data_IF_656092588405
#
_entry.id   IF_656092588405
#
_cell.length_a   1.000
_cell.length_b   1.000
_cell.length_c   1.000
_cell.angle_alpha   90.00
_cell.angle_beta   90.00
_cell.angle_gamma   90.00
#
_symmetry.space_group_name_H-M   'P 1'
#
loop_
_entity.id
_entity.type
_entity.pdbx_description
1 polymer ?
#
# COMPACT_ATOMS: atom_id res chain seq x y z
N UNK A 1 1.39 16.17 29.76
CA UNK A 1 0.18 15.95 28.51
C UNK A 1 0.57 14.33 28.64
N UNK A 2 -0.67 13.56 28.01
CA UNK A 2 -0.91 12.85 27.98
C UNK A 2 -1.48 12.66 26.77
N UNK A 3 -0.89 11.55 25.49
CA UNK A 3 -1.32 11.48 24.48
C UNK A 3 -0.81 9.82 24.42
N UNK A 4 -2.97 9.16 23.81
CA UNK A 4 -3.00 7.82 23.69
C UNK A 4 -3.04 7.64 22.13
N UNK A 5 -2.25 6.65 21.50
CA UNK A 5 -1.97 6.49 20.29
C UNK A 5 -2.76 4.90 20.04
N UNK A 6 -3.48 4.71 19.27
CA UNK A 6 -4.51 3.09 18.99
C UNK A 6 -3.98 2.97 17.65
N UNK A 7 -3.21 1.95 17.77
CA UNK A 7 -2.72 0.71 16.31
C UNK A 7 -3.35 -0.73 16.02
N UNK A 8 -4.05 -0.42 15.21
CA UNK A 8 -4.53 -1.69 14.94
C UNK A 8 -3.68 -2.98 14.74
N UNK A 9 -3.84 -4.10 15.15
CA UNK A 9 -2.84 -5.23 15.13
C UNK A 9 -3.08 -6.16 13.95
N UNK A 10 -2.55 -6.72 13.07
CA UNK A 10 -3.25 -7.88 12.04
C UNK A 10 -2.75 -9.34 12.96
N UNK A 11 -2.29 -9.40 14.40
CA UNK A 11 -1.80 -10.46 14.88
C UNK A 11 -2.69 -11.26 15.34
N UNK A 12 -2.52 -12.43 15.41
CA UNK A 12 -3.71 -13.20 16.07
C UNK A 12 -3.78 -13.11 17.65
N UNK A 13 -4.53 -13.42 18.77
CA UNK A 13 -4.49 -13.58 19.85
C UNK A 13 -3.32 -13.86 20.84
N UNK A 14 -2.55 -15.35 20.53
CA UNK A 14 -1.36 -16.23 21.10
C UNK A 14 0.08 -14.82 20.87
N UNK A 15 0.08 -13.87 19.95
CA UNK A 15 1.03 -13.36 19.79
C UNK A 15 1.49 -11.90 20.67
N UNK A 16 0.20 -11.94 21.06
CA UNK A 16 0.23 -10.13 21.90
C UNK A 16 1.29 -10.05 22.91
N UNK A 17 1.77 -11.34 23.46
CA UNK A 17 2.84 -10.84 24.21
C UNK A 17 4.01 -11.34 23.46
N UNK A 18 4.07 -12.10 22.45
CA UNK A 18 5.41 -12.21 22.06
C UNK A 18 5.77 -10.93 21.24
N UNK A 19 4.48 -10.10 20.55
CA UNK A 19 5.05 -8.69 20.33
C UNK A 19 5.54 -7.52 21.24
N UNK A 20 4.89 -7.65 22.52
CA UNK A 20 5.38 -6.93 23.41
C UNK A 20 6.58 -7.80 24.10
N UNK A 21 7.41 -8.63 23.72
CA UNK A 21 8.57 -8.97 24.01
C UNK A 21 9.38 -8.77 23.03
N UNK A 22 8.92 -8.36 21.95
CA UNK A 22 9.79 -8.17 20.59
C UNK A 22 10.15 -6.95 20.83
N UNK A 23 9.18 -5.66 21.19
CA UNK A 23 9.31 -4.70 21.35
C UNK A 23 10.19 -3.88 22.83
N UNK A 24 10.22 -5.19 23.85
CA UNK A 24 11.15 -4.97 24.99
C UNK A 24 12.51 -5.24 24.22
N UNK A 25 12.86 -6.23 23.53
CA UNK A 25 13.91 -6.93 23.57
C UNK A 25 14.94 -5.87 22.52
N UNK A 26 13.85 -5.95 21.09
CA UNK A 26 14.77 -5.50 19.94
C UNK A 26 14.91 -3.11 20.21
N UNK A 27 14.01 -3.29 20.95
CA UNK A 27 13.79 -1.68 20.85
C UNK A 27 14.06 -1.29 22.10
N UNK A 28 13.06 -1.18 23.13
CA UNK A 28 13.80 -1.17 24.74
C UNK A 28 14.76 -1.11 25.67
N UNK A 29 15.19 -2.72 25.31
CA UNK A 29 16.10 -3.12 26.26
C UNK A 29 18.04 -2.42 25.67
N UNK A 30 17.56 -2.34 24.03
CA UNK A 30 19.05 -1.58 23.53
C UNK A 30 18.80 0.12 23.27
N UNK A 31 17.87 0.26 23.90
CA UNK A 31 17.53 1.99 23.62
C UNK A 31 17.92 2.40 25.23
N UNK A 32 18.18 4.02 25.57
CA UNK A 32 18.11 4.69 26.53
C UNK A 32 16.83 4.65 27.23
N UNK A 33 16.39 3.39 27.80
CA UNK A 33 14.91 3.33 28.63
C UNK A 33 14.86 2.71 29.92
N UNK A 34 14.27 3.35 31.08
CA UNK A 34 14.46 2.75 32.22
C UNK A 34 13.29 2.01 33.09
N UNK A 35 13.20 1.68 33.94
CA UNK A 35 12.04 0.84 34.37
C UNK A 35 11.21 -0.22 33.66
N UNK A 36 11.51 -0.74 32.76
CA UNK A 36 10.39 -1.58 31.67
C UNK A 36 10.73 -3.14 32.53
N UNK A 37 9.18 -2.58 32.67
CA UNK A 37 8.56 -3.90 33.33
C UNK A 37 7.22 -4.59 32.59
N UNK A 38 7.43 -5.42 32.50
CA UNK A 38 5.70 -6.56 31.82
C UNK A 38 5.13 -7.09 32.57
N UNK A 39 3.65 -6.88 33.08
CA UNK A 39 2.73 -7.43 33.34
C UNK A 39 1.74 -8.37 32.28
N UNK A 40 1.81 -9.69 31.90
CA UNK A 40 0.96 -9.74 31.21
C UNK A 40 1.28 -9.53 30.07
N UNK A 41 -0.23 -8.37 29.40
CA UNK A 41 -0.18 -8.07 27.62
C UNK A 41 0.21 -6.66 28.25
N UNK A 42 0.61 -6.10 29.25
CA UNK A 42 1.21 -4.44 29.82
C UNK A 42 2.34 -4.85 29.60
N UNK A 43 3.12 -3.55 29.21
CA UNK A 43 4.37 -3.17 28.97
C UNK A 43 4.85 -1.75 29.57
N UNK A 44 5.70 -1.37 30.51
CA UNK A 44 5.58 -0.04 31.04
C UNK A 44 7.53 0.56 30.49
N UNK A 45 7.78 1.66 30.89
CA UNK A 45 8.73 1.90 30.33
C UNK A 45 8.76 3.87 30.57
N UNK A 46 10.57 3.92 31.16
CA UNK A 46 10.45 5.37 31.29
C UNK A 46 11.86 5.76 30.08
N UNK A 47 11.69 6.91 29.79
CA UNK A 47 12.75 7.42 29.06
C UNK A 47 12.97 8.91 29.80
N UNK A 48 14.57 8.86 29.58
CA UNK A 48 14.99 9.87 30.08
C UNK A 48 15.49 11.01 28.90
N UNK A 49 14.85 12.29 28.98
CA UNK A 49 15.20 13.24 27.70
C UNK A 49 15.80 14.82 27.95
N UNK A 50 16.94 14.74 28.52
CA UNK A 50 17.55 16.06 29.28
C UNK A 50 17.46 16.19 30.31
N UNK A 51 16.47 17.09 30.95
CA UNK A 51 15.93 17.07 32.27
C UNK A 51 14.41 16.41 32.16
N UNK A 52 14.18 16.38 31.56
CA UNK A 52 12.29 15.65 31.53
C UNK A 52 12.61 14.15 31.45
N UNK A 53 11.11 13.71 32.18
CA UNK A 53 10.89 12.27 31.69
C UNK A 53 9.51 11.75 31.09
N UNK A 54 10.02 11.00 30.38
CA UNK A 54 8.39 9.98 29.41
C UNK A 54 8.22 9.18 29.68
N UNK A 55 7.00 8.75 30.34
CA UNK A 55 6.65 7.71 30.73
C UNK A 55 5.47 6.90 29.77
N UNK A 56 6.04 5.77 29.72
CA UNK A 56 5.56 5.07 28.55
C UNK A 56 4.66 3.76 29.13
N UNK A 57 3.03 3.19 28.61
CA UNK A 57 2.90 2.59 28.65
C UNK A 57 2.07 1.85 27.01
N UNK A 58 2.25 0.35 27.08
CA UNK A 58 2.38 -0.27 25.95
C UNK A 58 0.79 -1.78 26.23
N UNK A 59 -0.23 -1.32 25.38
CA UNK A 59 -1.20 -2.49 26.30
C UNK A 59 -1.71 -2.99 24.93
N UNK A 60 -1.20 -4.64 24.65
CA UNK A 60 -1.52 -5.49 23.11
C UNK A 60 -2.65 -5.92 23.50
N UNK A 61 -3.29 -5.92 22.07
CA UNK A 61 -4.48 -6.38 22.16
C UNK A 61 -5.15 -6.21 20.70
N UNK A 62 -6.43 -6.46 20.19
CA UNK A 62 -6.80 -6.03 18.69
C UNK A 62 -6.00 -4.60 18.15
N UNK A 63 -6.75 -4.06 18.97
CA UNK A 63 -6.15 -2.57 18.97
C UNK A 63 -4.71 -2.14 20.33
N UNK A 64 -3.85 -2.20 19.72
CA UNK A 64 -2.69 -1.92 20.41
C UNK A 64 -2.99 -0.40 21.10
N UNK A 65 -2.84 -0.55 22.69
CA UNK A 65 -2.72 1.25 22.76
C UNK A 65 -1.39 1.56 23.60
N UNK A 66 -0.70 2.52 22.88
CA UNK A 66 0.34 3.08 23.45
C UNK A 66 -0.05 4.35 24.14
N UNK A 67 0.22 4.39 25.61
CA UNK A 67 0.13 5.85 26.22
C UNK A 67 1.30 6.77 26.89
N UNK A 68 1.62 7.25 25.84
CA UNK A 68 2.69 8.58 26.40
C UNK A 68 2.64 9.92 27.27
N UNK A 69 2.91 9.59 28.55
CA UNK A 69 3.00 11.14 29.66
C UNK A 69 4.22 11.88 29.45
N UNK A 70 4.28 13.01 29.56
CA UNK A 70 5.59 14.06 28.89
C UNK A 70 5.08 15.06 29.22
N UNK A 71 6.44 16.09 29.44
CA UNK A 71 6.42 17.53 29.92
C UNK A 71 6.06 18.10 28.42
N UNK A 72 5.30 18.73 28.24
CA UNK A 72 4.96 19.63 26.82
C UNK A 72 6.42 20.03 25.83
N UNK A 73 7.63 20.43 26.48
CA UNK A 73 8.83 20.44 25.75
C UNK A 73 9.07 19.40 25.17
N UNK A 74 9.02 18.00 25.85
CA UNK A 74 9.32 16.54 25.21
C UNK A 74 8.54 16.41 24.07
N UNK A 75 7.66 17.00 23.48
CA UNK A 75 6.68 16.57 22.45
C UNK A 75 7.26 15.71 21.26
N UNK A 76 8.38 16.74 20.96
CA UNK A 76 9.04 16.09 19.23
C UNK A 76 9.63 14.41 20.21
N UNK A 77 9.94 14.15 20.82
CA UNK A 77 10.81 13.09 21.89
C UNK A 77 9.77 12.20 22.00
N UNK A 78 8.60 11.95 22.08
CA UNK A 78 7.37 11.51 22.10
C UNK A 78 6.62 11.24 21.13
N UNK A 79 6.93 11.80 19.59
CA UNK A 79 6.44 10.87 18.41
C UNK A 79 7.52 10.82 18.10
N UNK A 80 8.65 10.73 18.24
CA UNK A 80 9.52 9.92 17.86
C UNK A 80 9.56 8.29 18.37
N UNK A 81 9.35 8.38 19.90
CA UNK A 81 9.50 6.98 20.62
C UNK A 81 8.20 6.41 19.50
N UNK A 82 6.74 6.89 19.53
CA UNK A 82 6.03 6.17 18.94
C UNK A 82 5.78 5.64 17.27
N UNK A 83 6.90 6.60 16.82
CA UNK A 83 7.32 6.47 15.58
C UNK A 83 7.94 4.78 15.40
N UNK A 84 8.82 4.74 16.48
CA UNK A 84 10.15 3.81 16.62
C UNK A 84 9.01 2.62 17.17
N UNK A 85 8.46 2.78 18.04
CA UNK A 85 7.24 1.46 18.52
C UNK A 85 6.63 1.31 17.14
N UNK A 86 5.66 2.00 16.59
CA UNK A 86 4.83 1.68 15.31
C UNK A 86 5.84 0.93 14.35
N UNK A 87 6.98 1.41 14.36
CA UNK A 87 7.69 0.89 13.20
C UNK A 87 8.73 -0.77 13.58
N UNK A 88 8.73 -1.03 15.15
CA UNK A 88 9.03 -2.34 15.50
C UNK A 88 7.42 -3.30 15.70
N UNK A 89 6.71 -2.63 15.82
CA UNK A 89 5.19 -3.32 15.54
C UNK A 89 4.99 -3.72 14.20
N UNK A 90 5.26 -3.27 12.98
CA UNK A 90 5.04 -3.18 11.77
C UNK A 90 6.20 -4.03 11.50
N UNK A 91 7.49 -4.42 12.02
CA UNK A 91 8.25 -5.42 11.45
C UNK A 91 8.59 -6.90 12.08
N UNK A 92 7.50 -6.32 13.23
CA UNK A 92 7.07 -7.90 14.15
C UNK A 92 5.89 -8.65 13.34
N UNK A 93 5.00 -7.73 12.36
CA UNK A 93 3.74 -7.91 12.05
C UNK A 93 4.54 -8.45 10.36
N UNK A 94 5.11 -7.88 9.67
CA UNK A 94 5.65 -8.23 8.55
C UNK A 94 6.77 -9.56 9.04
N UNK A 95 7.20 -9.97 9.90
CA UNK A 95 7.74 -10.90 9.82
C UNK A 95 6.97 -12.46 10.11
N UNK A 96 5.51 -12.13 10.77
CA UNK A 96 4.59 -12.99 11.15
C UNK A 96 3.89 -13.14 9.83
N UNK A 97 3.89 -12.13 8.89
CA UNK A 97 3.47 -12.66 7.33
C UNK A 97 4.41 -13.76 6.94
N UNK A 98 5.06 -14.08 7.29
CA UNK A 98 6.84 -14.63 6.33
C UNK A 98 5.59 -16.16 7.15
N UNK A 99 5.19 -15.94 7.96
CA UNK A 99 4.74 -17.36 8.74
C UNK A 99 3.35 -17.73 8.89
N UNK A 100 2.62 -16.95 7.79
CA UNK A 100 1.16 -16.68 7.87
C UNK A 100 0.45 -17.51 6.67
N UNK A 101 -0.31 -18.39 6.55
CA UNK A 101 -1.28 -18.85 5.45
C UNK A 101 -2.80 -18.24 5.12
N UNK A 102 -2.78 -17.90 4.30
CA UNK A 102 -4.07 -16.72 4.07
C UNK A 102 -5.39 -17.71 2.97
N UNK A 103 -6.27 -17.86 3.23
CA UNK A 103 -7.32 -18.12 2.63
C UNK A 103 -7.96 -16.41 2.08
N UNK A 104 -8.60 -16.45 1.01
CA UNK A 104 -9.28 -15.38 0.73
C UNK A 104 -10.77 -15.79 -0.14
N UNK A 105 -11.59 -15.41 0.03
CA UNK A 105 -12.84 -16.02 -0.79
C UNK A 105 -13.83 -14.78 -0.87
N UNK A 106 -14.57 -14.58 -1.85
CA UNK A 106 -15.76 -13.38 -2.30
C UNK A 106 -16.72 -14.63 -2.34
N UNK A 107 -18.19 -14.06 -1.51
CA UNK A 107 -19.93 -15.04 -1.73
C UNK A 107 -20.16 -14.78 -3.25
N UNK A 108 -20.59 -16.02 -3.22
CA UNK A 108 -21.69 -17.02 -4.56
C UNK A 108 -20.35 -16.77 -5.89
N UNK A 109 -19.05 -16.88 -5.65
CA UNK A 109 -17.95 -16.57 -6.84
C UNK A 109 -17.12 -18.00 -6.45
N UNK A 110 -16.47 -18.46 -7.80
CA UNK A 110 -15.53 -19.67 -7.82
C UNK A 110 -14.09 -19.30 -6.98
N UNK A 111 -14.30 -19.91 -5.90
CA UNK A 111 -13.05 -19.81 -5.19
C UNK A 111 -11.20 -19.96 -6.47
N UNK A 112 -10.90 -18.62 -6.38
CA UNK A 112 -9.12 -18.97 -6.80
C UNK A 112 -8.10 -18.92 -6.09
N UNK A 113 -7.26 -19.26 -6.25
CA UNK A 113 -6.03 -20.06 -4.99
C UNK A 113 -5.49 -18.44 -5.34
N UNK A 114 -4.56 -17.94 -4.38
CA UNK A 114 -3.66 -16.82 -4.38
C UNK A 114 -2.16 -17.53 -5.05
N UNK A 115 -1.87 -16.45 -5.90
CA UNK A 115 -0.86 -16.86 -6.84
C UNK A 115 0.44 -16.78 -6.09
N UNK A 116 1.25 -17.90 -6.09
CA UNK A 116 2.62 -18.23 -5.60
C UNK A 116 3.44 -16.67 -6.41
N UNK A 117 4.68 -16.15 -4.87
CA UNK A 117 5.23 -15.32 -5.40
C UNK A 117 6.11 -16.07 -6.95
N UNK A 118 5.40 -16.50 -7.43
CA UNK A 118 6.29 -16.84 -8.65
C UNK A 118 7.46 -16.25 -9.12
N UNK A 119 8.92 -16.95 -9.59
CA UNK A 119 9.64 -15.86 -10.20
C UNK A 119 9.65 -14.94 -11.78
N UNK A 120 8.38 -15.80 -12.24
CA UNK A 120 7.43 -15.50 -13.23
C UNK A 120 6.77 -14.18 -12.58
N UNK A 121 6.11 -13.64 -11.34
CA UNK A 121 5.84 -13.10 -10.75
C UNK A 121 6.53 -11.50 -10.82
N UNK A 122 8.35 -11.51 -11.19
CA UNK A 122 8.86 -10.27 -11.20
C UNK A 122 8.41 -9.37 -12.13
N UNK A 123 7.48 -10.19 -13.24
CA UNK A 123 6.78 -9.16 -14.32
C UNK A 123 5.25 -8.34 -13.59
N UNK A 124 4.90 -9.34 -13.04
CA UNK A 124 3.55 -8.77 -11.65
C UNK A 124 3.92 -7.74 -10.88
N UNK A 125 4.51 -8.32 -10.30
CA UNK A 125 6.05 -7.09 -9.58
C UNK A 125 6.73 -5.88 -10.35
N UNK A 126 6.44 -5.85 -11.76
CA UNK A 126 7.16 -4.84 -12.39
C UNK A 126 5.92 -4.02 -13.18
N UNK A 127 4.96 -4.38 -13.33
CA UNK A 127 2.96 -3.91 -13.26
C UNK A 127 2.77 -2.88 -11.99
N UNK A 128 2.72 -4.08 -11.00
CA UNK A 128 2.12 -3.67 -9.20
C UNK A 128 3.44 -2.89 -8.71
N UNK A 129 4.62 -3.28 -8.82
CA UNK A 129 5.73 -2.84 -7.77
C UNK A 129 6.07 -1.33 -8.02
N UNK A 130 6.55 -0.73 -7.51
CA UNK A 130 7.13 0.72 -7.47
C UNK A 130 8.27 1.34 -8.64
N UNK A 131 8.49 -0.03 -9.50
CA UNK A 131 9.79 0.42 -10.74
C UNK A 131 8.57 0.33 -11.81
N UNK A 132 8.32 1.46 -12.68
CA UNK A 132 7.55 1.12 -13.92
C UNK A 132 8.88 1.20 -14.93
N UNK A 133 10.00 0.96 -14.93
CA UNK A 133 11.27 0.84 -15.65
C UNK A 133 11.06 0.04 -16.02
N UNK A 134 10.75 -1.42 -15.94
CA UNK A 134 10.69 -2.47 -17.11
C UNK A 134 9.86 -2.37 -17.94
N UNK A 135 8.29 -1.90 -17.77
CA UNK A 135 7.04 -1.96 -18.40
C UNK A 135 7.29 -0.78 -19.69
N UNK A 136 8.42 0.55 -19.12
CA UNK A 136 9.07 1.47 -20.06
C UNK A 136 10.30 1.25 -20.64
N UNK A 137 10.98 -0.20 -20.46
CA UNK A 137 12.04 -0.53 -21.09
C UNK A 137 11.32 -1.55 -22.57
N UNK A 138 10.54 -2.20 -21.82
CA UNK A 138 9.02 -2.94 -22.72
C UNK A 138 9.09 -2.24 -23.88
N UNK A 139 8.00 -1.30 -23.70
CA UNK A 139 7.45 0.26 -24.40
C UNK A 139 8.37 0.53 -25.63
N UNK A 140 9.69 1.09 -24.79
CA UNK A 140 10.77 1.66 -25.77
C UNK A 140 11.25 0.34 -26.81
N UNK A 141 11.44 -1.03 -26.66
CA UNK A 141 11.90 -1.66 -27.27
C UNK A 141 10.83 -1.50 -28.86
N UNK A 142 9.45 -1.84 -27.94
CA UNK A 142 8.43 -1.70 -29.30
C UNK A 142 8.65 -0.21 -30.35
N UNK A 143 8.40 0.77 -29.35
CA UNK A 143 8.85 2.23 -30.18
C UNK A 143 9.56 1.63 -31.24
N UNK A 144 11.43 1.35 -30.73
CA UNK A 144 12.08 1.34 -32.30
C UNK A 144 11.27 0.41 -32.95
N UNK A 145 10.98 -0.83 -33.13
CA UNK A 145 10.59 -1.71 -33.65
C UNK A 145 9.21 -0.83 -34.80
N UNK A 146 8.23 -0.05 -34.29
CA UNK A 146 7.67 0.59 -34.60
C UNK A 146 8.36 1.56 -35.65
N UNK A 147 9.03 2.27 -35.39
CA UNK A 147 9.55 3.36 -36.30
C UNK A 147 10.85 2.51 -37.52
N UNK A 148 11.59 1.38 -37.16
CA UNK A 148 11.97 0.64 -38.08
C UNK A 148 11.19 -0.13 -39.28
N UNK A 149 9.80 -0.48 -38.76
CA UNK A 149 8.44 -0.72 -39.75
C UNK A 149 8.16 0.84 -40.41
N UNK A 150 7.46 1.81 -39.75
CA UNK A 150 6.66 2.75 -40.08
C UNK A 150 7.78 3.79 -40.96
N UNK A 151 8.80 4.31 -40.03
CA UNK A 151 9.20 5.56 -40.13
C UNK A 151 8.71 6.33 -39.71
N UNK A 152 8.84 7.87 -40.12
CA UNK A 152 7.61 8.70 -39.64
C UNK A 152 6.56 8.64 -39.25
N UNK A 153 5.33 7.56 -39.69
CA UNK A 153 4.34 7.39 -39.13
C UNK A 153 4.25 6.43 -38.33
N UNK A 154 5.12 5.98 -37.42
CA UNK A 154 5.49 5.68 -36.36
C UNK A 154 5.03 6.32 -34.91
N UNK A 155 5.35 7.91 -35.12
CA UNK A 155 4.67 8.82 -34.05
C UNK A 155 3.54 8.13 -34.34
N UNK A 156 2.71 8.86 -35.52
CA UNK A 156 1.02 8.49 -35.24
C UNK A 156 0.28 7.14 -34.53
N UNK A 157 1.41 6.23 -35.11
CA UNK A 157 1.05 4.88 -34.20
C UNK A 157 1.32 4.58 -33.11
N UNK A 158 2.67 5.25 -32.72
CA UNK A 158 2.49 4.55 -31.47
C UNK A 158 1.42 5.49 -30.27
N UNK A 159 1.43 6.82 -30.81
CA UNK A 159 -0.09 7.74 -30.10
C UNK A 159 -1.29 7.24 -29.62
N UNK A 160 -1.27 6.67 -31.04
CA UNK A 160 -3.14 5.93 -31.45
C UNK A 160 -2.87 4.04 -30.39
N UNK A 161 -1.92 3.71 -30.42
CA UNK A 161 -1.36 2.69 -29.39
C UNK A 161 -1.55 2.76 -28.47
N UNK A 162 -0.96 4.59 -27.73
CA UNK A 162 -1.12 4.05 -26.26
C UNK A 162 -2.35 4.82 -25.86
N UNK A 163 -2.75 5.47 -26.79
CA UNK A 163 -4.07 5.92 -26.55
C UNK A 163 -5.35 5.12 -26.18
N UNK A 164 -5.33 4.44 -27.32
CA UNK A 164 -6.22 2.60 -26.92
C UNK A 164 -5.82 2.04 -25.92
N UNK A 165 -4.55 1.91 -25.51
CA UNK A 165 -4.30 1.00 -24.07
C UNK A 165 -5.24 2.30 -23.16
N UNK A 166 -4.81 3.53 -22.70
CA UNK A 166 -5.45 3.64 -21.99
C UNK A 166 -6.45 4.21 -21.91
N UNK A 167 -7.78 3.65 -23.13
CA UNK A 167 -9.29 3.97 -23.57
C UNK A 167 -9.79 2.69 -23.22
N UNK A 168 -8.88 1.18 -23.09
CA UNK A 168 -9.47 -0.06 -22.97
C UNK A 168 -8.61 0.00 -21.21
N UNK A 169 -8.01 0.61 -20.70
CA UNK A 169 -7.32 0.42 -19.80
C UNK A 169 -8.05 -0.21 -18.28
N UNK A 170 -9.07 -0.21 -18.22
CA UNK A 170 -10.49 -0.69 -17.18
C UNK A 170 -10.83 -2.37 -17.85
N UNK A 171 -10.59 -2.34 -19.51
CA UNK A 171 -10.76 -3.85 -19.84
C UNK A 171 -9.50 -4.34 -19.56
N UNK A 172 -8.37 -4.11 -19.29
CA UNK A 172 -6.93 -4.62 -19.15
C UNK A 172 -6.73 -4.98 -17.99
N UNK A 173 -7.03 -4.24 -16.34
CA UNK A 173 -7.05 -4.43 -15.64
C UNK A 173 -7.90 -5.24 -14.78
N UNK A 174 -9.56 -5.42 -15.73
CA UNK A 174 -10.36 -6.28 -15.24
C UNK A 174 -9.74 -7.56 -15.15
N UNK A 175 -8.90 -7.53 -16.18
CA UNK A 175 -8.34 -8.79 -16.59
C UNK A 175 -7.43 -9.45 -15.50
N UNK A 176 -6.88 -8.63 -14.63
CA UNK A 176 -5.38 -9.12 -13.72
C UNK A 176 -6.20 -9.64 -12.58
N UNK A 177 -6.93 -9.22 -12.00
CA UNK A 177 -7.60 -9.22 -10.92
C UNK A 177 -8.61 -11.14 -10.65
N UNK A 178 -8.71 -11.47 -10.16
CA UNK A 178 -9.09 -12.91 -9.55
C UNK A 178 -11.45 -12.88 -9.92
N UNK A 179 -11.51 -11.74 -9.08
CA UNK A 179 -12.67 -12.10 -8.09
C UNK A 179 -13.65 -10.40 -8.49
N UNK A 180 -14.79 -10.40 -9.27
CA UNK A 180 -15.43 -8.98 -9.43
C UNK A 180 -16.32 -8.93 -8.14
N UNK A 181 -16.23 -7.88 -7.67
CA UNK A 181 -17.29 -7.20 -6.32
C UNK A 181 -18.42 -6.61 -7.15
N UNK A 182 -19.50 -7.16 -6.85
CA UNK A 182 -21.31 -6.40 -6.56
C UNK A 182 -21.60 -6.57 -6.17
N UNK A 183 -23.48 -5.90 -5.89
CA UNK A 183 -24.03 -5.70 -5.20
C UNK A 183 -24.74 -7.45 -4.28
N UNK A 184 -24.40 -8.53 -4.98
CA UNK A 184 -24.88 -10.03 -5.14
C UNK A 184 -23.78 -10.50 -4.15
N UNK A 185 -22.88 -9.75 -4.38
CA UNK A 185 -21.17 -10.72 -3.60
C UNK A 185 -20.69 -9.52 -2.98
N UNK A 186 -20.95 -8.30 -2.27
CA UNK A 186 -20.33 -7.48 -1.28
C UNK A 186 -19.23 -7.60 -0.36
N UNK A 187 -19.06 -9.02 0.31
CA UNK A 187 -18.11 -9.10 1.02
C UNK A 187 -16.67 -9.83 0.48
N UNK A 188 -15.93 -9.80 1.32
CA UNK A 188 -14.50 -10.48 1.49
C UNK A 188 -14.18 -10.81 2.23
N UNK A 189 -14.25 -12.32 2.47
CA UNK A 189 -13.70 -12.92 3.89
C UNK A 189 -12.17 -13.44 3.45
N UNK A 190 -11.43 -13.43 4.84
CA UNK A 190 -9.96 -13.78 4.62
C UNK A 190 -9.88 -14.43 6.38
N UNK A 191 -9.31 -15.98 6.14
CA UNK A 191 -8.89 -16.33 7.36
C UNK A 191 -7.47 -16.17 7.28
N UNK A 192 -6.39 -16.36 8.44
CA UNK A 192 -5.17 -16.39 8.30
C UNK A 192 -4.94 -17.40 9.77
N UNK A 193 -4.06 -18.17 9.14
CA UNK A 193 -3.52 -19.10 10.32
C UNK A 193 -1.94 -18.39 10.45
N UNK A 194 -1.60 -17.82 11.33
CA UNK A 194 -0.07 -17.57 11.91
C UNK A 194 0.63 -18.60 12.86
N UNK A 195 1.53 -19.09 12.12
CA UNK A 195 2.08 -20.96 12.51
C UNK A 195 3.49 -20.38 13.35
N UNK A 196 3.78 -21.04 14.20
CA UNK A 196 4.92 -20.57 15.13
C UNK A 196 6.15 -21.03 14.15
N UNK A 197 7.14 -20.17 13.86
CA UNK A 197 8.20 -20.38 13.03
C UNK A 197 8.79 -21.73 13.20
N UNK A 198 8.95 -22.54 14.31
CA UNK A 198 9.04 -23.99 13.93
C UNK A 198 8.54 -24.74 13.25
N UNK A 199 7.19 -24.87 13.50
CA UNK A 199 6.00 -25.16 12.84
C UNK A 199 5.83 -25.14 11.57
N UNK A 200 5.90 -23.71 11.14
CA UNK A 200 6.21 -23.39 9.87
C UNK A 200 7.02 -24.22 8.63
N UNK A 201 8.71 -23.81 9.27
CA UNK A 201 9.65 -24.61 8.76
C UNK A 201 9.61 -25.67 8.38
N UNK A 202 9.09 -26.66 10.03
CA UNK A 202 8.33 -27.62 9.75
C UNK A 202 7.35 -28.06 9.07
N UNK A 203 6.52 -27.36 8.53
CA UNK A 203 5.48 -27.04 7.46
C UNK A 203 6.39 -27.37 5.86
N UNK A 204 6.86 -26.16 5.75
CA UNK A 204 7.50 -26.61 4.63
C UNK A 204 8.50 -27.10 4.13
N UNK A 205 9.44 -27.63 5.09
CA UNK A 205 10.56 -28.92 5.26
C UNK A 205 9.60 -29.70 4.42
N UNK A 206 8.68 -30.54 5.09
CA UNK A 206 8.18 -31.43 4.90
C UNK A 206 7.34 -31.64 4.05
N UNK A 207 6.67 -29.89 3.93
CA UNK A 207 5.68 -30.08 2.24
C UNK A 207 6.50 -29.04 1.72
N UNK A 208 6.67 -29.38 0.94
CA UNK A 208 7.39 -28.62 -0.11
C UNK A 208 6.61 -28.13 -0.51
N UNK A 209 6.48 -26.93 -1.51
CA UNK A 209 5.65 -25.61 -1.92
C UNK A 209 4.29 -26.11 -3.08
N UNK A 210 4.38 -27.20 -3.73
CA UNK A 210 3.54 -27.91 -4.16
C UNK A 210 2.16 -28.73 -3.22
N UNK A 211 3.16 -28.92 -2.12
CA UNK A 211 1.70 -29.69 -1.00
C UNK A 211 0.92 -28.61 -0.29
N UNK A 212 1.54 -27.36 0.32
CA UNK A 212 0.87 -26.09 0.27
C UNK A 212 -0.17 -25.59 -0.32
N UNK A 213 -0.11 -25.93 -1.71
CA UNK A 213 -0.74 -25.44 -2.90
C UNK A 213 -1.61 -26.52 -2.70
N UNK A 214 -1.72 -27.85 -2.54
CA UNK A 214 -2.48 -28.92 -2.46
C UNK A 214 -3.23 -28.49 -0.97
N UNK A 215 -3.20 -28.59 0.17
CA UNK A 215 -3.95 -27.93 1.15
C UNK A 215 -4.91 -27.00 1.18
N UNK A 216 -3.93 -26.24 0.32
CA UNK A 216 -5.19 -24.56 -0.22
C UNK A 216 -6.10 -25.35 -0.62
N UNK A 217 -5.61 -25.50 -1.79
CA UNK A 217 -7.10 -26.13 -2.67
C UNK A 217 -7.60 -27.42 -1.82
N UNK A 218 -7.61 -28.29 -1.32
CA UNK A 218 -8.53 -29.40 -0.76
C UNK A 218 -9.37 -28.41 0.71
N UNK A 219 -8.66 -27.28 1.07
CA UNK A 219 -9.37 -26.71 1.89
C UNK A 219 -10.68 -25.91 1.06
N UNK A 220 -10.18 -25.31 -0.07
CA UNK A 220 -11.09 -24.99 -0.90
C UNK A 220 -12.16 -25.46 -1.09
N UNK A 221 -11.75 -26.69 -1.74
CA UNK A 221 -12.57 -28.04 -2.41
C UNK A 221 -13.37 -28.64 -1.92
N UNK A 222 -13.51 -28.51 -0.08
CA UNK A 222 -13.97 -29.30 1.05
C UNK A 222 -15.54 -27.83 1.44
N UNK A 223 -15.00 -26.45 1.18
CA UNK A 223 -15.93 -25.47 1.15
C UNK A 223 -16.86 -24.93 -0.41
N UNK A 224 -15.84 -25.40 -1.56
CA UNK A 224 -16.95 -25.98 -2.52
C UNK A 224 -17.91 -26.86 -2.90
N UNK A 225 -17.79 -28.00 -2.33
CA UNK A 225 -18.85 -28.93 -1.87
C UNK A 225 -20.03 -28.54 -1.60
N UNK A 226 -19.92 -27.58 -0.49
CA UNK A 226 -20.96 -27.29 0.65
C UNK A 226 -22.00 -25.91 0.25
N UNK A 227 -21.07 -25.51 -0.78
CA UNK A 227 -21.52 -24.17 -1.38
C UNK A 227 -21.15 -23.35 0.17
N UNK A 228 -20.79 -23.04 0.96
CA UNK A 228 -20.68 -22.26 2.04
C UNK A 228 -19.07 -21.80 2.23
N UNK A 229 -18.81 -20.30 2.95
CA UNK A 229 -17.57 -19.94 3.17
C UNK A 229 -16.70 -21.02 3.70
N UNK A 230 -15.24 -21.15 3.82
CA UNK A 230 -14.37 -22.26 3.96
C UNK A 230 -14.32 -21.38 6.14
N UNK A 231 -14.80 -22.47 6.80
CA UNK A 231 -14.55 -21.91 7.83
C UNK A 231 -13.44 -22.69 8.18
N UNK A 232 -13.00 -22.18 9.68
CA UNK A 232 -11.80 -22.58 10.43
C UNK A 232 -12.15 -24.05 10.78
N UNK A 233 -12.95 -24.94 10.75
CA UNK A 233 -13.19 -25.70 11.39
C UNK A 233 -12.93 -26.85 9.76
N UNK A 234 -13.04 -26.38 8.47
CA UNK A 234 -13.06 -26.90 7.51
C UNK A 234 -10.98 -26.72 7.37
N UNK A 235 -10.32 -25.63 6.97
CA UNK A 235 -9.45 -25.45 7.59
C UNK A 235 -8.44 -26.77 8.56
N UNK A 236 -9.30 -26.50 9.93
CA UNK A 236 -8.60 -27.42 10.51
C UNK A 236 -8.64 -28.91 10.42
N UNK A 237 -9.61 -29.24 9.45
CA UNK A 237 -9.83 -30.60 9.18
C UNK A 237 -8.72 -31.19 8.38
N UNK A 238 -8.69 -30.10 7.40
CA UNK A 238 -7.38 -30.32 6.36
C UNK A 238 -6.48 -29.99 6.75
N UNK A 239 -5.73 -29.15 7.87
CA UNK A 239 -4.49 -29.33 8.45
C UNK A 239 -3.87 -30.52 9.22
N UNK A 240 -5.34 -31.29 9.87
CA UNK A 240 -4.71 -32.39 10.68
C UNK A 240 -4.85 -33.40 9.57
N UNK A 241 -5.65 -33.39 9.24
CA UNK A 241 -5.37 -34.51 7.59
C UNK A 241 -4.24 -34.23 7.15
N UNK A 242 -3.00 -33.96 7.34
CA UNK A 242 -1.41 -33.06 6.76
C UNK A 242 -0.51 -33.34 8.10
N UNK A 243 -1.67 -33.20 9.33
CA UNK A 243 -0.40 -33.90 10.72
C UNK A 243 -0.51 -32.32 11.39
N UNK A 244 -1.26 -31.23 11.11
CA UNK A 244 -1.39 -30.19 11.88
C UNK A 244 -1.95 -29.95 13.43
N UNK A 245 -1.64 -29.68 13.81
CA UNK A 245 -3.33 -29.11 15.38
C UNK A 245 -2.90 -28.00 14.96
N UNK A 246 -4.70 -27.36 13.91
CA UNK A 246 -4.65 -25.85 14.56
C UNK A 246 -5.16 -26.13 15.79
N UNK A 247 -5.07 -24.57 16.06
CA UNK A 247 -5.38 -24.13 18.10
C UNK A 247 -5.47 -22.69 17.22
N UNK A 248 -6.97 -22.66 17.65
CA UNK A 248 -7.21 -21.27 17.77
C UNK A 248 -7.08 -19.79 17.83
N UNK A 249 -6.27 -19.97 18.91
CA UNK A 249 -5.26 -18.78 19.34
C UNK A 249 -4.50 -18.18 18.16
N UNK A 250 -3.89 -18.93 17.68
CA UNK A 250 -3.24 -18.18 15.79
C UNK A 250 -3.99 -18.16 14.85
N UNK A 251 -5.72 -18.02 14.92
CA UNK A 251 -6.10 -17.92 14.11
C UNK A 251 -6.65 -17.01 14.33
N UNK A 252 -6.86 -15.71 12.67
CA UNK A 252 -7.74 -14.43 12.08
C UNK A 252 -8.98 -14.52 11.16
N UNK A 253 -9.90 -14.38 11.57
CA UNK A 253 -10.79 -13.61 10.36
C UNK A 253 -11.29 -12.60 10.24
N UNK A 254 -11.33 -12.63 9.26
CA UNK A 254 -11.69 -10.55 9.03
C UNK A 254 -12.41 -10.81 7.60
N UNK A 255 -13.61 -10.23 7.54
CA UNK A 255 -15.08 -10.07 6.50
C UNK A 255 -14.69 -8.43 6.55
N UNK A 256 -14.76 -7.95 5.29
CA UNK A 256 -14.83 -6.63 4.96
C UNK A 256 -15.61 -6.78 3.69
N UNK A 257 -16.86 -5.86 3.35
CA UNK A 257 -18.11 -4.96 2.75
C UNK A 257 -17.11 -4.14 1.71
N UNK A 258 -16.57 -4.91 0.82
CA UNK A 258 -15.83 -4.22 -0.20
C UNK A 258 -16.43 -3.46 -1.33
N UNK A 259 -17.86 -3.68 -1.22
CA UNK A 259 -18.66 -2.91 -2.43
C UNK A 259 -19.11 -1.67 -1.52
N UNK A 260 -20.01 -1.93 0.08
CA UNK A 260 -20.23 -1.03 0.49
C UNK A 260 -18.91 -0.01 0.50
N UNK A 261 -17.54 -0.37 0.79
CA UNK A 261 -16.82 0.81 1.43
C UNK A 261 -16.80 1.87 0.10
N UNK A 262 -16.68 0.81 -1.79
CA UNK A 262 -16.31 1.74 -2.64
C UNK A 262 -17.43 2.25 -3.05
N UNK A 263 -18.97 1.81 -2.43
CA UNK A 263 -20.17 2.26 -2.86
C UNK A 263 -19.94 4.05 -1.86
N UNK A 264 -19.74 3.85 -1.01
CA UNK A 264 -19.66 5.08 0.03
C UNK A 264 -18.76 6.37 -0.38
N UNK A 265 -17.30 5.98 -1.19
CA UNK A 265 -16.38 5.91 -1.44
C UNK A 265 -16.70 6.91 -2.91
N UNK A 266 -17.65 6.23 -4.01
CA UNK A 266 -18.15 6.39 -5.05
C UNK A 266 -19.52 7.87 -4.73
N UNK A 267 -20.08 7.56 -3.88
CA UNK A 267 -21.18 8.50 -3.32
C UNK A 267 -20.55 9.63 -3.01
N UNK A 268 -19.63 9.43 -1.89
CA UNK A 268 -18.74 10.76 -1.71
C UNK A 268 -18.16 11.61 -2.80
N UNK A 269 -17.66 11.16 -3.67
CA UNK A 269 -16.98 11.69 -4.84
C UNK A 269 -18.23 11.78 -5.93
N UNK A 270 -19.76 11.65 -5.64
CA UNK A 270 -20.29 12.33 -6.59
C UNK A 270 -20.49 11.35 -8.44
N UNK A 271 -19.36 10.58 -8.21
CA UNK A 271 -19.88 9.31 -9.33
C UNK A 271 -20.12 7.99 -8.96
N UNK A 272 -20.40 7.38 -10.13
CA UNK A 272 -21.24 5.98 -10.62
C UNK A 272 -20.22 5.12 -9.62
N UNK A 273 -20.25 3.91 -8.77
CA UNK A 273 -19.87 2.68 -8.67
C UNK A 273 -19.25 2.15 -9.79
N UNK A 274 -17.95 2.50 -9.78
CA UNK A 274 -16.54 2.18 -10.62
C UNK A 274 -16.67 0.10 -10.42
N UNK A 275 -15.90 -0.25 -11.52
CA UNK A 275 -16.13 -1.97 -11.27
C UNK A 275 -14.98 -1.93 -10.58
N UNK A 276 -15.53 -3.20 -9.71
CA UNK A 276 -14.56 -3.40 -8.98
C UNK A 276 -14.03 -4.72 -9.17
N UNK A 277 -12.66 -4.75 -8.72
CA UNK A 277 -11.86 -6.05 -9.07
C UNK A 277 -10.92 -6.62 -7.66
N UNK A 278 -11.11 -7.59 -7.08
CA UNK A 278 -10.28 -8.04 -6.33
C UNK A 278 -9.05 -9.45 -6.77
N UNK A 279 -7.93 -8.82 -6.34
CA UNK A 279 -6.62 -9.29 -6.65
C UNK A 279 -6.32 -10.27 -5.92
N UNK A 280 -5.67 -11.60 -6.38
CA UNK A 280 -5.37 -12.76 -4.31
C UNK A 280 -3.90 -12.37 -4.54
N UNK A 281 -3.80 -11.71 -3.70
CA UNK A 281 -2.12 -11.33 -4.03
C UNK A 281 -1.98 -10.76 -2.58
N UNK A 282 -0.92 -11.09 -1.47
CA UNK A 282 -0.70 -9.95 -0.30
C UNK A 282 0.33 -8.98 -0.30
N UNK A 283 0.57 -8.70 -1.28
CA UNK A 283 1.28 -7.18 -1.50
C UNK A 283 0.03 -5.94 -1.48
N UNK A 284 0.24 -5.38 -0.30
CA UNK A 284 -0.96 -4.46 -0.15
C UNK A 284 -0.86 -3.16 -1.19
N UNK A 285 -1.82 -3.49 -1.56
CA UNK A 285 -2.09 -2.68 -3.13
C UNK A 285 -3.45 -2.08 -3.71
N UNK A 286 -3.95 -0.53 -3.88
CA UNK A 286 -5.17 -0.51 -4.81
C UNK A 286 -4.49 0.50 -6.17
N UNK A 287 -5.43 0.22 -6.87
CA UNK A 287 -5.15 1.19 -7.95
C UNK A 287 -6.29 1.47 -8.27
N UNK A 288 -6.58 2.72 -8.78
CA UNK A 288 -7.81 2.90 -9.90
C UNK A 288 -7.29 3.52 -11.42
N UNK A 289 -8.29 2.81 -11.87
CA UNK A 289 -7.97 3.03 -13.87
C UNK A 289 -9.35 3.25 -13.75
N UNK A 290 -9.00 3.40 -15.70
CA UNK A 290 -10.12 3.82 -16.83
C UNK A 290 -10.19 5.49 -17.19
N UNK A 291 -10.79 5.39 -18.71
CA UNK A 291 -10.67 6.71 -19.24
C UNK A 291 -11.65 7.34 -18.88
N UNK A 292 -12.49 7.05 -17.89
CA UNK A 292 -13.70 8.56 -17.15
C UNK A 292 -14.49 7.67 -15.85
N UNK A 293 -14.89 8.79 -15.15
CA UNK A 293 -15.40 8.10 -14.10
C UNK A 293 -16.64 6.79 -14.62
N UNK A 294 -17.15 6.62 -14.86
CA UNK A 294 -18.31 6.36 -15.82
C UNK A 294 -18.11 4.98 -16.34
N UNK A 295 -16.69 4.95 -16.62
CA UNK A 295 -15.86 3.91 -16.86
C UNK A 295 -14.68 3.18 -16.07
N UNK A 296 -14.71 3.72 -14.51
CA UNK A 296 -13.85 3.13 -14.25
C UNK A 296 -13.77 2.18 -13.51
N UNK A 297 -12.32 1.67 -12.96
CA UNK A 297 -12.30 0.01 -12.48
C UNK A 297 -11.65 0.35 -11.10
N UNK A 298 -11.78 0.12 -10.00
CA UNK A 298 -11.08 -0.45 -8.74
C UNK A 298 -10.36 -1.35 -8.83
N UNK A 299 -8.92 -1.59 -8.84
CA UNK A 299 -8.61 -2.90 -8.04
C UNK A 299 -7.78 -2.73 -6.92
N UNK A 300 -8.82 -3.88 -5.67
CA UNK A 300 -7.35 -3.77 -4.50
C UNK A 300 -7.22 -5.72 -4.23
N UNK A 301 -6.04 -5.57 -3.36
CA UNK A 301 -5.49 -6.64 -3.40
C UNK A 301 -5.93 -7.05 -1.57
N UNK A 302 -6.10 -8.56 -1.88
CA UNK A 302 -6.18 -9.31 -0.11
C UNK A 302 -5.10 -9.01 0.37
N UNK A 303 -4.21 -8.27 0.48
CA UNK A 303 -2.92 -7.98 1.19
C UNK A 303 -3.47 -6.46 1.93
N UNK A 304 -4.07 -5.53 1.31
CA UNK A 304 -4.63 -4.52 1.35
C UNK A 304 -5.54 -4.37 2.51
N UNK A 305 -6.57 -5.61 2.50
CA UNK A 305 -7.40 -5.37 2.93
C UNK A 305 -7.46 -6.29 4.25
N UNK A 306 -6.24 -7.08 4.59
CA UNK A 306 -5.53 -7.94 5.60
C UNK A 306 -4.92 -6.87 6.68
N UNK A 307 -4.23 -5.54 5.93
CA UNK A 307 -3.38 -5.07 6.56
C UNK A 307 -3.89 -3.82 7.44
N UNK A 308 -5.37 -2.97 6.21
CA UNK A 308 -5.46 -1.98 6.71
C UNK A 308 -7.29 -2.07 7.29
N UNK A 309 -7.62 -1.34 8.28
CA UNK A 309 -8.93 -1.25 8.87
C UNK A 309 -10.07 -0.95 8.25
N UNK A 310 -11.38 -1.23 8.01
CA UNK A 310 -11.91 -0.82 6.89
C UNK A 310 -12.31 0.72 6.67
N UNK A 311 -12.00 1.50 7.60
CA UNK A 311 -11.91 3.35 7.32
C UNK A 311 -10.36 3.68 6.77
N UNK A 312 -9.43 2.68 7.14
CA UNK A 312 -7.92 3.02 6.52
C UNK A 312 -7.82 2.54 4.86
N UNK A 313 -8.71 1.34 4.42
CA UNK A 313 -9.32 1.37 3.09
C UNK A 313 -10.11 2.13 2.56
N UNK A 314 -11.26 2.85 2.73
CA UNK A 314 -12.06 4.07 2.35
C UNK A 314 -11.41 5.25 1.97
N UNK A 315 -9.90 5.47 2.74
CA UNK A 315 -9.35 6.32 2.93
C UNK A 315 -8.50 6.37 1.51
N UNK A 316 -7.92 5.08 1.25
CA UNK A 316 -7.02 4.66 0.20
C UNK A 316 -8.26 4.67 -0.79
N UNK A 317 -9.09 4.31 -0.69
CA UNK A 317 -9.81 4.10 -1.64
C UNK A 317 -10.68 5.13 -2.41
N UNK A 318 -10.85 6.77 -1.41
CA UNK A 318 -10.49 8.24 -1.59
C UNK A 318 -9.70 8.40 -2.39
N UNK A 319 -8.39 8.15 -2.15
CA UNK A 319 -7.33 8.60 -3.04
C UNK A 319 -7.59 8.21 -4.41
N UNK A 320 -8.02 6.78 -4.34
CA UNK A 320 -7.61 6.65 -5.65
C UNK A 320 -9.16 7.26 -6.56
N UNK A 321 -10.27 7.08 -6.06
CA UNK A 321 -11.23 8.12 -6.54
C UNK A 321 -11.03 9.36 -7.18
N UNK A 322 -9.85 10.17 -6.30
CA UNK A 322 -9.26 11.09 -6.64
C UNK A 322 -8.57 11.39 -8.13
N UNK A 323 -8.19 9.97 -8.02
CA UNK A 323 -7.17 9.94 -9.55
C UNK A 323 -8.51 9.89 -10.37
N UNK A 324 -9.25 9.09 -10.70
CA UNK A 324 -10.65 8.82 -11.85
C UNK A 324 -11.34 10.22 -11.97
N UNK A 325 -11.58 11.15 -11.09
CA UNK A 325 -11.96 12.08 -11.03
C UNK A 325 -11.65 13.23 -11.63
N UNK A 326 -10.37 13.21 -11.62
CA UNK A 326 -8.98 13.93 -11.58
C UNK A 326 -8.63 13.88 -13.34
N UNK A 327 -9.12 11.93 -14.19
CA UNK A 327 -8.60 12.04 -15.14
C UNK A 327 -7.26 11.83 -15.49
N UNK A 328 -6.52 11.72 -14.28
CA UNK A 328 -5.00 11.51 -14.14
C UNK A 328 -4.75 10.64 -15.29
N UNK A 329 -4.95 9.31 -15.35
CA UNK A 329 -4.27 8.56 -16.61
C UNK A 329 -4.12 9.10 -18.29
N UNK A 330 -5.07 10.37 -18.19
CA UNK A 330 -5.50 10.86 -19.80
C UNK A 330 -4.66 12.00 -20.06
N UNK A 331 -4.52 12.78 -18.01
CA UNK A 331 -3.79 13.87 -18.09
C UNK A 331 -2.26 13.74 -18.68
N UNK A 332 -1.50 12.73 -17.78
CA UNK A 332 -0.28 11.92 -17.43
C UNK A 332 -0.18 11.58 -18.98
N UNK A 333 -0.95 10.64 -19.84
CA UNK A 333 -1.00 10.92 -21.45
C UNK A 333 -0.75 11.65 -22.34
N UNK A 334 -1.62 12.84 -22.04
CA UNK A 334 -1.41 14.01 -22.97
C UNK A 334 -0.29 14.98 -22.31
N UNK A 335 0.37 14.88 -21.43
CA UNK A 335 2.14 15.22 -21.02
C UNK A 335 3.13 14.29 -21.79
N UNK A 336 2.94 13.24 -21.64
CA UNK A 336 4.23 12.26 -22.04
C UNK A 336 3.83 12.43 -23.43
N UNK A 337 2.88 12.35 -24.32
CA UNK A 337 2.12 12.64 -25.51
C UNK A 337 3.08 13.80 -26.09
N UNK A 338 3.33 14.91 -25.58
CA UNK A 338 3.76 16.01 -25.45
C UNK A 338 4.58 16.20 -25.76
N UNK A 339 5.60 15.78 -24.75
CA UNK A 339 6.89 15.62 -24.70
C UNK A 339 7.90 14.69 -25.67
N UNK A 340 6.98 13.39 -25.82
CA UNK A 340 6.96 12.68 -27.45
C UNK A 340 7.16 13.30 -28.38
N UNK A 341 6.34 14.22 -28.60
CA UNK A 341 5.99 14.61 -29.77
C UNK A 341 6.79 16.40 -30.16
N UNK A 342 7.28 16.65 -28.80
CA UNK A 342 8.39 18.04 -28.47
C UNK A 342 9.68 17.53 -28.85
N UNK A 343 10.02 16.05 -28.49
CA UNK A 343 11.30 15.28 -28.50
C UNK A 343 11.56 15.21 -29.77
N UNK A 344 10.89 14.80 -30.98
CA UNK A 344 10.94 14.54 -31.93
C UNK A 344 11.09 15.61 -33.20
N UNK A 345 10.90 16.72 -32.45
CA UNK A 345 10.45 18.09 -33.45
C UNK A 345 11.15 19.23 -33.10
N UNK A 346 11.23 20.14 -32.00
CA UNK A 346 11.98 21.40 -31.16
C UNK A 346 13.27 20.36 -30.67
N UNK A 347 12.88 19.79 -29.69
CA UNK A 347 14.01 19.05 -29.10
C UNK A 347 15.24 18.37 -29.65
N UNK A 348 14.84 18.10 -30.82
CA UNK A 348 15.54 16.86 -31.81
C UNK A 348 16.90 17.43 -31.94
N UNK A 349 17.41 18.64 -31.74
CA UNK A 349 18.54 18.99 -31.71
C UNK A 349 19.83 19.02 -30.61
N UNK A 350 18.37 19.02 -29.33
CA UNK A 350 19.70 19.01 -27.97
C UNK A 350 19.44 17.48 -27.77
N UNK A 351 18.34 16.57 -28.05
CA UNK A 351 18.64 15.19 -28.02
C UNK A 351 19.54 14.53 -29.00
N UNK A 352 19.99 14.98 -29.51
CA UNK A 352 20.85 14.37 -30.59
C UNK A 352 22.36 14.69 -29.98
N UNK A 353 22.54 16.25 -29.45
CA UNK A 353 23.76 15.92 -28.69
C UNK A 353 24.09 15.42 -27.58
N UNK A 354 23.09 15.36 -26.39
CA UNK A 354 23.19 14.49 -25.31
C UNK A 354 21.67 13.12 -24.97
N UNK A 355 21.97 12.38 -25.59
CA UNK A 355 21.09 11.73 -25.79
C UNK A 355 19.84 10.78 -23.98
N UNK A 356 21.46 10.52 -23.53
CA UNK A 356 21.29 9.84 -22.23
C UNK A 356 20.73 11.51 -20.96
N UNK A 357 21.22 12.36 -21.36
CA UNK A 357 21.07 13.62 -20.38
C UNK A 357 19.98 14.39 -20.60
N UNK A 358 19.27 14.05 -21.98
CA UNK A 358 18.09 14.45 -21.91
C UNK A 358 16.76 13.47 -21.23
N UNK A 359 16.90 12.11 -21.69
CA UNK A 359 16.10 10.98 -21.06
C UNK A 359 16.22 11.42 -19.53
N UNK A 360 17.77 11.67 -18.48
CA UNK A 360 17.46 12.03 -17.32
C UNK A 360 16.27 12.98 -16.72
N UNK A 361 16.59 14.27 -17.57
CA UNK A 361 16.31 15.56 -17.19
C UNK A 361 14.41 15.24 -17.50
N UNK A 362 13.88 14.78 -18.84
CA UNK A 362 12.81 14.40 -19.01
C UNK A 362 12.14 13.49 -18.30
N UNK A 363 12.80 12.72 -18.06
CA UNK A 363 11.85 11.80 -17.36
C UNK A 363 11.64 12.52 -15.28
N UNK A 364 12.96 12.92 -15.16
CA UNK A 364 12.73 13.87 -13.88
C UNK A 364 11.66 14.67 -13.80
N UNK A 365 11.52 15.63 -14.75
CA UNK A 365 10.68 16.68 -14.77
C UNK A 365 9.30 15.96 -14.82
N UNK A 366 8.62 14.99 -15.88
CA UNK A 366 8.04 14.15 -15.98
C UNK A 366 7.41 13.15 -14.29
N UNK A 367 8.24 12.77 -13.83
CA UNK A 367 7.93 11.86 -12.41
C UNK A 367 7.82 12.83 -11.09
N UNK A 368 8.40 14.58 -11.97
CA UNK A 368 8.11 15.16 -10.59
C UNK A 368 6.93 15.76 -10.55
N UNK A 369 6.30 16.06 -11.90
CA UNK A 369 4.87 16.75 -12.57
C UNK A 369 3.72 15.64 -11.73
N UNK A 370 4.02 14.36 -11.81
CA UNK A 370 3.33 13.24 -11.30
C UNK A 370 3.11 13.31 -10.10
N UNK A 371 4.37 13.58 -9.18
CA UNK A 371 4.12 13.69 -7.76
C UNK A 371 3.03 14.95 -7.44
N UNK A 372 2.36 15.92 -8.22
CA UNK A 372 1.60 16.56 -7.72
C UNK A 372 0.54 15.97 -7.87
N UNK A 373 -0.34 15.08 -9.12
CA UNK A 373 -1.15 14.38 -8.87
C UNK A 373 -1.41 13.42 -7.68
N UNK A 374 -0.32 13.03 -7.57
CA UNK A 374 -0.42 12.03 -5.67
C UNK A 374 -0.92 12.79 -4.66
N UNK A 375 -0.16 13.79 -4.69
CA UNK A 375 -1.00 14.64 -3.82
C UNK A 375 -1.75 15.53 -3.65
N UNK A 376 -1.94 15.73 -5.08
CA UNK A 376 -4.14 16.20 -4.98
C UNK A 376 -4.66 15.20 -4.96
N UNK A 377 -4.66 13.87 -5.19
CA UNK A 377 -5.35 12.68 -4.99
C UNK A 377 -5.25 12.78 -3.49
N UNK A 378 -3.74 12.74 -2.53
CA UNK A 378 -4.49 13.02 -1.02
C UNK A 378 -5.11 13.72 -0.88
N UNK A 379 -5.42 14.73 -1.20
CA UNK A 379 -5.90 16.23 -0.61
C UNK A 379 -7.54 15.96 -0.97
N UNK A 380 -7.93 15.76 -1.77
CA UNK A 380 -9.02 15.54 -2.68
C UNK A 380 -9.93 14.52 -1.61
N UNK A 381 -9.23 12.92 -1.47
CA UNK A 381 -9.57 12.10 -0.56
C UNK A 381 -9.57 12.91 1.07
N UNK A 382 -8.33 13.73 1.47
CA UNK A 382 -9.06 14.66 2.78
C UNK A 382 -10.24 15.49 2.87
N UNK A 383 -10.51 16.13 1.58
CA UNK A 383 -11.27 16.81 1.00
C UNK A 383 -13.08 16.57 1.41
N UNK A 384 -12.86 14.93 1.02
CA UNK A 384 -14.17 14.63 0.28
C UNK A 384 -14.49 13.33 1.77
N UNK A 385 -13.16 12.68 1.90
CA UNK A 385 -13.51 11.65 2.84
C UNK A 385 -14.01 12.12 4.19
N UNK A 386 -12.75 13.41 4.46
CA UNK A 386 -12.94 13.85 5.60
C UNK A 386 -12.22 13.51 6.82
N UNK A 387 -11.04 12.35 6.70
CA UNK A 387 -10.05 11.87 7.34
C UNK A 387 -8.46 11.72 6.58
N UNK A 388 -7.88 13.36 6.56
CA UNK A 388 -6.50 12.67 6.76
C UNK A 388 -5.54 12.14 7.24
N UNK A 389 -6.24 11.90 8.31
CA UNK A 389 -5.11 11.19 9.42
C UNK A 389 -5.67 9.78 9.31
N UNK A 390 -6.40 9.22 9.39
CA UNK A 390 -6.61 8.09 8.70
C UNK A 390 -6.23 7.86 7.25
N UNK A 391 -5.99 8.27 6.42
CA UNK A 391 -5.15 8.06 5.12
C UNK A 391 -3.56 8.01 5.81
N UNK A 392 -3.06 9.51 6.24
CA UNK A 392 -2.01 9.06 6.90
C UNK A 392 -1.35 7.96 7.54
N UNK A 393 -2.07 7.35 8.38
CA UNK A 393 -2.08 5.84 9.49
C UNK A 393 -2.05 4.91 8.08
N UNK A 394 -2.95 5.08 7.10
CA UNK A 394 -3.04 3.62 6.06
C UNK A 394 -1.66 3.82 5.43
N UNK A 395 -0.97 5.02 4.73
CA UNK A 395 0.07 4.92 4.25
C UNK A 395 1.21 4.95 5.01
N UNK A 396 1.21 5.12 6.57
CA UNK A 396 2.15 4.64 7.25
C UNK A 396 2.12 3.28 7.67
N UNK A 397 1.54 2.54 7.27
CA UNK A 397 1.75 0.93 7.57
C UNK A 397 1.73 0.27 6.28
N UNK A 398 1.21 0.73 5.11
CA UNK A 398 1.52 0.27 3.84
C UNK A 398 3.23 0.80 2.92
N UNK A 399 3.69 1.62 3.42
CA UNK A 399 4.81 2.25 3.86
C UNK A 399 6.01 2.02 4.65
N UNK A 400 5.35 1.27 6.00
CA UNK A 400 6.60 1.66 6.75
C UNK A 400 8.41 1.39 6.59
N UNK A 401 8.55 0.13 5.28
CA UNK A 401 9.45 0.40 5.17
C UNK A 401 10.82 1.06 4.28
N UNK A 402 9.45 1.35 3.29
CA UNK A 402 9.87 3.17 2.34
C UNK A 402 10.60 4.33 3.44
N UNK A 403 9.17 4.36 4.25
CA UNK A 403 9.56 5.57 5.24
C UNK A 403 10.78 5.38 5.91
N UNK A 404 11.17 4.54 6.81
CA UNK A 404 12.46 4.06 7.77
C UNK A 404 13.19 4.37 6.69
N UNK A 405 13.52 3.92 5.51
CA UNK A 405 14.63 4.36 4.85
C UNK A 405 14.68 5.62 4.06
N UNK A 406 13.56 6.59 4.03
CA UNK A 406 13.70 7.95 3.68
C UNK A 406 13.82 8.80 4.89
N UNK A 407 13.72 8.42 5.66
CA UNK A 407 14.07 9.11 7.22
C UNK A 407 15.68 9.33 7.56
N UNK A 408 16.08 8.36 6.78
CA UNK A 408 17.68 8.15 6.79
C UNK A 408 18.33 9.46 6.33
N UNK A 409 19.16 10.63 6.73
CA UNK A 409 19.42 11.67 6.05
C UNK A 409 20.11 12.03 4.64
N UNK A 410 20.86 10.70 3.88
CA UNK A 410 21.13 11.08 3.11
C UNK A 410 20.04 10.55 1.60
N UNK A 411 18.97 10.10 2.28
CA UNK A 411 17.86 9.39 1.44
C UNK A 411 16.39 10.05 1.45
N UNK A 412 16.92 10.96 2.00
CA UNK A 412 15.90 12.20 2.14
C UNK A 412 15.31 12.62 0.48
N UNK A 413 16.22 13.22 -0.11
CA UNK A 413 16.51 13.55 -1.44
C UNK A 413 16.10 12.73 -2.39
N UNK A 414 17.17 11.32 -2.06
CA UNK A 414 16.84 10.11 -3.27
C UNK A 414 15.14 10.19 -3.45
N UNK A 415 14.37 9.90 -2.75
CA UNK A 415 12.90 9.99 -2.73
C UNK A 415 12.28 11.10 -3.54
N UNK A 416 12.74 11.98 -3.78
CA UNK A 416 12.26 13.06 -4.62
C UNK A 416 12.91 13.18 -5.93
N UNK A 417 14.10 12.82 -6.51
CA UNK A 417 14.70 13.01 -7.81
C UNK A 417 14.21 11.28 -8.13
N UNK A 418 14.04 10.32 -7.67
CA UNK A 418 13.83 8.49 -7.86
C UNK A 418 12.70 9.09 -9.04
N UNK A 419 12.94 8.40 -10.18
CA UNK A 419 11.64 8.34 -11.30
C UNK A 419 10.44 7.29 -10.66
N UNK A 420 9.59 7.88 -9.42
CA UNK A 420 8.98 7.22 -8.96
C UNK A 420 7.64 8.54 -9.23
N UNK A 421 6.55 8.38 -9.73
CA UNK A 421 5.40 9.18 -9.48
C UNK A 421 5.16 9.47 -7.48
N UNK A 422 5.34 9.17 -6.89
CA UNK A 422 4.71 9.32 -5.49
C UNK A 422 5.88 10.01 -4.85
N UNK A 423 5.21 11.37 -4.16
CA UNK A 423 6.52 11.84 -3.24
C UNK A 423 6.50 11.07 -2.22
N UNK A 424 7.48 11.48 -1.13
CA UNK A 424 8.02 10.69 -0.32
C UNK A 424 7.22 10.50 0.63
N UNK A 425 6.89 9.66 1.25
CA UNK A 425 5.86 8.88 2.16
C UNK A 425 5.89 9.67 3.62
N UNK A 426 7.40 10.05 4.10
CA UNK A 426 7.36 11.17 5.00
C UNK A 426 6.76 12.75 4.66
N UNK A 427 6.59 12.76 3.79
CA UNK A 427 6.24 14.17 3.21
C UNK A 427 4.29 14.47 3.23
N UNK A 428 3.85 12.97 2.63
CA UNK A 428 2.61 12.85 2.39
C UNK A 428 1.65 12.66 3.73
N UNK A 429 2.45 11.74 4.54
CA UNK A 429 1.98 11.63 6.36
C UNK A 429 2.21 12.79 6.41
N UNK A 430 3.65 13.87 6.66
CA UNK A 430 3.22 15.17 7.50
C UNK A 430 2.28 15.94 6.60
N UNK A 431 2.16 15.79 5.55
CA UNK A 431 1.50 16.54 4.86
C UNK A 431 0.20 16.62 5.40
N UNK A 432 -0.94 15.14 5.23
CA UNK A 432 -2.03 14.38 5.81
C UNK A 432 -2.14 15.37 7.41
N UNK A 433 -1.12 15.04 8.19
CA UNK A 433 -1.43 15.46 9.81
C UNK A 433 -1.83 16.40 10.05
N UNK A 434 -0.68 17.89 9.23
CA UNK A 434 -0.44 19.19 9.24
C UNK A 434 -1.85 19.79 8.31
N UNK A 435 -2.10 19.03 7.83
CA UNK A 435 -3.71 19.40 6.90
C UNK A 435 -4.78 20.68 7.52
N UNK A 436 -4.60 22.00 7.68
CA UNK A 436 -5.51 22.87 7.63
C UNK A 436 -6.30 23.41 6.59
N UNK A 437 -7.97 24.04 7.18
CA UNK A 437 -8.79 24.60 5.86
C UNK A 437 -8.57 23.67 4.70
N UNK A 438 -8.43 22.32 5.02
CA UNK A 438 -8.41 21.28 3.55
C UNK A 438 -9.74 21.24 2.87
N UNK A 439 -11.10 21.45 3.81
CA UNK A 439 -12.38 21.50 2.87
C UNK A 439 -12.70 22.59 2.12
N UNK A 440 -12.16 23.59 2.47
CA UNK A 440 -12.10 24.86 1.24
C UNK A 440 -11.18 25.32 0.24
N UNK A 441 -10.51 24.18 -0.84
CA UNK A 441 -9.35 24.43 -1.40
C UNK A 441 -10.23 24.67 -3.03
N UNK A 442 -10.10 25.56 -2.98
CA UNK A 442 -10.63 26.52 -4.85
C UNK A 442 -9.75 25.03 -5.90
N UNK A 443 -8.17 25.54 -5.55
CA UNK A 443 -7.46 24.47 -6.38
C UNK A 443 -6.88 23.58 -6.22
N UNK A 444 -7.35 22.13 -6.24
CA UNK A 444 -6.53 20.93 -5.29
C UNK A 444 -5.40 21.09 -5.78
N UNK A 445 -5.21 21.27 -7.26
CA UNK A 445 -3.95 20.58 -7.68
C UNK A 445 -2.86 21.71 -7.80
N UNK A 446 -3.28 23.03 -7.89
CA UNK A 446 -2.23 24.02 -7.70
C UNK A 446 -1.75 23.83 -6.04
N UNK A 447 -2.83 23.88 -5.01
CA UNK A 447 -2.22 23.68 -3.74
C UNK A 447 -1.05 22.31 -3.36
N UNK A 448 -1.53 21.46 -4.18
CA UNK A 448 -0.45 20.03 -4.36
C UNK A 448 0.86 20.54 -4.75
N UNK A 449 0.57 21.38 -6.04
CA UNK A 449 2.09 21.32 -6.57
C UNK A 449 2.86 22.21 -5.82
N UNK A 450 2.43 23.80 -5.22
CA UNK A 450 3.23 24.29 -4.48
C UNK A 450 3.52 23.58 -2.84
N UNK A 451 2.61 22.86 -2.35
CA UNK A 451 2.40 22.00 -1.39
C UNK A 451 4.32 20.94 -1.41
N UNK A 452 4.67 20.39 -2.97
CA UNK A 452 5.52 19.84 -3.29
C UNK A 452 6.68 20.15 -3.34
N UNK A 453 6.97 21.33 -4.21
CA UNK A 453 7.89 22.28 -4.81
C UNK A 453 8.26 22.41 -3.23
N UNK A 454 7.12 22.92 -2.36
CA UNK A 454 7.80 23.29 -1.05
C UNK A 454 8.50 22.56 -0.57
N UNK A 455 8.15 21.14 -0.02
CA UNK A 455 8.43 19.61 0.44
C UNK A 455 9.89 19.37 -0.05
N UNK A 456 10.07 19.44 -1.24
CA UNK A 456 11.24 19.46 -1.80
C UNK A 456 12.15 20.36 -1.70
N UNK A 457 12.12 21.67 -1.83
CA UNK A 457 13.25 22.70 -1.77
C UNK A 457 13.18 22.71 -0.03
N UNK A 458 12.42 21.70 0.97
CA UNK A 458 12.82 22.10 2.13
C UNK A 458 13.58 21.06 2.36
N UNK A 459 13.79 19.85 1.73
CA UNK A 459 14.46 18.89 1.75
C UNK A 459 15.93 19.12 1.19
N UNK A 460 16.13 19.77 0.17
CA UNK A 460 17.53 20.45 0.06
C UNK A 460 18.08 21.13 0.70
N UNK A 461 17.33 22.29 1.91
CA UNK A 461 17.79 22.61 2.72
C UNK A 461 18.60 21.97 4.11
N UNK A 462 17.85 20.79 3.87
CA UNK A 462 18.26 20.00 5.13
C UNK A 462 19.70 19.41 5.01
N UNK A 463 19.82 18.86 3.50
CA UNK A 463 21.28 18.25 3.30
C UNK A 463 22.68 19.17 3.07
N UNK A 464 22.32 20.27 2.61
CA UNK A 464 22.87 21.43 1.97
C UNK A 464 23.12 22.82 3.48
#
# INVERSE_FOLDING_TARGET
MIKEFVIGTELAPAYYGDLLEFIRRYYLMPGDFNGIKRDGLRLVFRAWMGEGIIYGEIIAGENLKLILEYPAELGEWAETIYEDIFTSIQAFEDMMRQHTVYFAWVEGEDIIPERPPTGKGMASKGIFGSSMLLVYVLFFGVNIILFIILGFYAVIAILLMQLGIILLSDRIYARMGEWVITPENPSVHIIQFQLPEDEFKFFIDKMGNEAILKIKREIYRLSLADKRPPTCEDARGVLEMYGFRCNPLYERSKTVNLYSIIEDAAGAFGIPVPRIVLSNTMIANAAATGPSPSRGLVLVTTGLLVQLTDEEVLAVIGHEMGHLVGRDPIILFSIVSAEFVMRLTVLLPVVLVSPLLYIIIAMGIIFFVAKFFEARADLLSAMVIGKPEVLARALRKIGYQKLALEKSGSQRISGWTAWDPHPPIYFRIKRLETLKDYENVKSPLIRSAVDVVRGFRDSLRQFF
#
